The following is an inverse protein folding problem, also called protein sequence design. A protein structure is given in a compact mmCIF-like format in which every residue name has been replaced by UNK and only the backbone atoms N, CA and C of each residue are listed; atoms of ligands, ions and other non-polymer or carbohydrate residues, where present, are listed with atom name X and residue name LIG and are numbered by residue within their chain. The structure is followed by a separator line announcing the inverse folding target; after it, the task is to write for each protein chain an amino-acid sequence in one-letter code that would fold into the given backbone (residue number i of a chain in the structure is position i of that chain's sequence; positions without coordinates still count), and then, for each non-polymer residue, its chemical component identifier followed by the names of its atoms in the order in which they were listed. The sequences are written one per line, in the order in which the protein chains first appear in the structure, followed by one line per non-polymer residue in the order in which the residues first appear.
data_IF_777809982468
#
_entry.id   IF_777809982468
#
_cell.length_a   1.000
_cell.length_b   1.000
_cell.length_c   1.000
_cell.angle_alpha   90.00
_cell.angle_beta   90.00
_cell.angle_gamma   90.00
#
_symmetry.space_group_name_H-M   'P 1'
#
loop_
_entity.id
_entity.type
_entity.pdbx_description
1 polymer ?
#
# COMPACT_ATOMS: atom_id res chain seq x y z
N UNK A 1 -3.60 -1.97 14.05
CA UNK A 1 -2.54 -2.66 14.16
C UNK A 1 -2.18 -3.43 13.21
N UNK A 2 -2.64 -3.50 12.00
CA UNK A 2 -1.96 -4.25 10.68
C UNK A 2 -1.96 -3.65 9.05
N UNK A 3 -2.82 -2.71 9.42
CA UNK A 3 -2.95 -1.65 7.76
C UNK A 3 -1.79 -1.23 7.12
N UNK A 4 -0.83 -1.04 7.50
CA UNK A 4 0.24 -0.41 7.11
C UNK A 4 1.13 -1.62 6.37
N UNK A 5 0.91 -2.76 7.30
CA UNK A 5 2.07 -4.02 6.65
C UNK A 5 1.89 -4.85 5.42
N UNK A 6 0.44 -3.88 5.07
CA UNK A 6 -0.59 -5.32 4.18
C UNK A 6 -0.46 -4.75 2.65
N UNK A 7 -0.74 -3.60 2.73
CA UNK A 7 -0.47 -2.84 1.39
C UNK A 7 0.55 -3.20 0.34
N UNK A 8 2.14 -3.85 0.78
CA UNK A 8 2.79 -4.49 -0.16
C UNK A 8 2.39 -5.74 -0.38
N UNK A 9 1.14 -7.07 -0.70
CA UNK A 9 0.96 -7.60 -0.55
C UNK A 9 -0.35 -7.58 -1.89
N UNK A 10 -0.68 -6.61 -1.48
CA UNK A 10 -1.13 -5.52 -3.38
C UNK A 10 -0.42 -5.36 -4.30
N UNK A 11 0.84 -4.60 -3.84
CA UNK A 11 1.39 -3.99 -5.04
C UNK A 11 2.58 -5.27 -5.18
N UNK A 12 2.82 -6.52 -4.50
CA UNK A 12 3.86 -7.38 -5.06
C UNK A 12 3.62 -8.32 -6.14
N UNK A 13 2.12 -8.61 -6.35
CA UNK A 13 1.29 -9.06 -7.14
C UNK A 13 1.56 -8.43 -8.84
N UNK A 14 2.18 -7.67 -9.33
CA UNK A 14 1.89 -6.72 -10.38
C UNK A 14 2.78 -7.14 -11.18
N UNK A 15 2.99 -8.66 -10.87
CA UNK A 15 4.28 -9.15 -12.02
C UNK A 15 3.52 -10.22 -12.97
N UNK A 16 2.43 -10.49 -13.38
CA UNK A 16 2.28 -11.43 -14.54
C UNK A 16 1.71 -10.85 -15.61
N UNK A 17 2.77 -10.44 -16.59
CA UNK A 17 1.88 -9.74 -17.82
C UNK A 17 1.18 -10.67 -18.35
N UNK A 18 -0.03 -10.35 -18.37
CA UNK A 18 -1.32 -10.39 -19.26
C UNK A 18 -1.52 -10.16 -20.55
N UNK A 19 -1.19 -10.93 -21.59
CA UNK A 19 -0.85 -10.37 -22.92
C UNK A 19 -2.32 -9.68 -23.29
N UNK A 20 -1.69 -8.36 -24.09
CA UNK A 20 -2.68 -6.92 -24.26
C UNK A 20 -3.75 -7.39 -25.28
N UNK A 21 -4.30 -8.72 -25.32
CA UNK A 21 -5.33 -9.11 -26.39
C UNK A 21 -6.71 -9.30 -25.91
N UNK A 22 -7.45 -8.69 -26.35
CA UNK A 22 -8.77 -8.57 -25.67
C UNK A 22 -9.51 -7.68 -24.55
N UNK A 23 -9.66 -6.43 -24.28
CA UNK A 23 -10.37 -6.12 -22.75
C UNK A 23 -11.55 -6.00 -23.37
N UNK A 24 -12.38 -6.64 -22.97
CA UNK A 24 -13.61 -6.83 -22.91
C UNK A 24 -14.60 -5.45 -22.51
N UNK A 25 -15.38 -5.02 -23.45
CA UNK A 25 -15.95 -3.86 -22.93
C UNK A 25 -16.16 -3.16 -21.82
N UNK A 26 -15.52 -2.01 -20.98
CA UNK A 26 -15.64 -1.99 -19.82
C UNK A 26 -17.39 -1.65 -19.64
N UNK A 27 -18.16 -2.35 -18.58
CA UNK A 27 -19.25 -1.59 -17.96
C UNK A 27 -19.15 -0.49 -17.03
N UNK A 28 -19.18 0.67 -17.17
CA UNK A 28 -19.19 1.96 -16.46
C UNK A 28 -19.67 0.88 -15.57
N UNK A 29 -18.73 1.63 -13.71
CA UNK A 29 -19.02 1.44 -12.17
C UNK A 29 -18.86 0.48 -11.47
N UNK A 30 -18.18 -0.63 -12.19
CA UNK A 30 -17.03 -1.85 -11.45
C UNK A 30 -15.91 -1.40 -10.72
N UNK A 31 -15.22 -1.61 -9.19
CA UNK A 31 -13.95 -1.00 -9.12
C UNK A 31 -13.16 -2.02 -9.83
N UNK A 32 -11.65 -2.12 -10.32
CA UNK A 32 -10.99 -2.78 -10.93
C UNK A 32 -10.31 -3.45 -10.13
N UNK A 33 -10.49 -5.16 -10.09
CA UNK A 33 -10.18 -5.55 -8.48
C UNK A 33 -8.92 -5.78 -8.47
N UNK A 34 -8.54 -5.18 -6.99
CA UNK A 34 -6.81 -5.80 -6.95
C UNK A 34 -6.26 -6.97 -7.20
N UNK A 35 -5.03 -6.84 -6.90
CA UNK A 35 -4.15 -8.01 -7.00
C UNK A 35 -4.89 -9.40 -6.31
N UNK A 36 -5.07 -9.38 -5.19
CA UNK A 36 -5.65 -9.64 -3.90
C UNK A 36 -6.92 -10.30 -4.40
N UNK A 37 -8.07 -9.48 -4.85
CA UNK A 37 -9.22 -9.47 -5.34
C UNK A 37 -9.03 -10.80 -6.25
N UNK A 38 -8.83 -10.55 -7.37
CA UNK A 38 -8.19 -11.06 -8.50
C UNK A 38 -7.87 -12.95 -7.91
N UNK A 39 -6.39 -12.71 -6.78
CA UNK A 39 -6.30 -14.30 -6.15
C UNK A 39 -7.59 -14.77 -5.50
N UNK A 40 -8.51 -14.18 -4.80
CA UNK A 40 -9.42 -14.72 -4.63
C UNK A 40 -10.50 -15.23 -5.11
N UNK A 41 -10.80 -14.98 -6.42
CA UNK A 41 -11.25 -15.32 -7.46
C UNK A 41 -10.87 -16.21 -8.26
N UNK A 42 -9.29 -16.83 -8.58
CA UNK A 42 -9.05 -18.10 -8.87
C UNK A 42 -9.12 -19.01 -8.39
N UNK A 43 -9.53 -20.39 -9.29
CA UNK A 43 -9.70 -21.46 -8.41
C UNK A 43 -8.53 -22.12 -7.76
N UNK A 44 -8.75 -23.22 -7.04
CA UNK A 44 -7.55 -23.96 -6.14
C UNK A 44 -6.41 -24.29 -7.08
N UNK A 45 -6.83 -24.95 -8.52
CA UNK A 45 -5.57 -25.60 -9.22
C UNK A 45 -5.19 -24.01 -9.76
N UNK A 46 -5.53 -23.07 -10.50
CA UNK A 46 -4.88 -22.02 -10.96
C UNK A 46 -4.24 -21.36 -9.56
N UNK A 47 -4.34 -20.85 -8.80
CA UNK A 47 -4.13 -20.34 -7.37
C UNK A 47 -2.26 -21.69 -7.53
N UNK A 48 -2.73 -22.84 -7.41
CA UNK A 48 -1.47 -23.64 -7.03
C UNK A 48 -0.40 -23.50 -8.42
N UNK A 49 -1.48 -23.47 -9.41
CA UNK A 49 -0.22 -23.37 -10.04
C UNK A 49 0.71 -22.16 -10.65
N UNK A 50 -0.09 -20.96 -9.68
CA UNK A 50 0.68 -19.59 -9.87
C UNK A 50 1.61 -19.80 -8.41
N UNK A 51 1.42 -20.17 -7.04
CA UNK A 51 2.58 -20.98 -6.35
C UNK A 51 3.77 -21.28 -6.75
N UNK A 52 3.25 -22.57 -7.63
CA UNK A 52 4.41 -23.28 -7.94
C UNK A 52 5.49 -22.44 -9.50
N UNK A 53 4.95 -21.60 -9.39
CA UNK A 53 6.03 -20.81 -10.39
C UNK A 53 6.82 -20.38 -9.56
N UNK A 54 6.85 -19.73 -8.25
CA UNK A 54 7.50 -18.67 -7.29
C UNK A 54 8.65 -19.76 -7.26
N UNK A 55 10.22 -19.11 -6.59
CA UNK A 55 10.61 -19.65 -5.56
C UNK A 55 10.61 -20.13 -4.40
N UNK A 56 10.61 -21.09 -3.59
CA UNK A 56 10.37 -21.33 -2.44
C UNK A 56 10.16 -20.29 -1.26
N UNK A 57 10.89 -19.70 -1.55
CA UNK A 57 10.85 -18.80 -0.28
C UNK A 57 9.87 -17.60 -0.81
N UNK A 58 10.12 -17.22 -2.01
CA UNK A 58 8.44 -16.70 -2.05
C UNK A 58 7.45 -17.02 -2.01
N UNK A 59 6.99 -18.53 -2.53
CA UNK A 59 6.23 -19.47 -2.28
C UNK A 59 5.58 -18.58 -0.83
N UNK A 60 6.15 -19.51 0.13
CA UNK A 60 6.39 -19.25 1.53
C UNK A 60 5.29 -17.79 2.61
N UNK A 61 6.47 -16.78 1.88
CA UNK A 61 6.34 -15.27 2.04
C UNK A 61 5.09 -14.81 1.46
N UNK A 62 4.44 -15.69 0.58
CA UNK A 62 3.04 -15.15 -0.45
C UNK A 62 2.15 -15.73 0.64
N UNK A 63 2.30 -16.98 0.85
CA UNK A 63 1.35 -17.74 1.73
C UNK A 63 1.16 -17.48 3.24
N UNK A 64 1.82 -16.79 3.83
CA UNK A 64 1.51 -15.87 4.68
C UNK A 64 1.29 -14.48 4.80
N UNK A 65 1.54 -13.85 3.79
CA UNK A 65 0.87 -12.90 3.61
C UNK A 65 -0.79 -12.96 3.05
N UNK A 66 -0.92 -14.37 2.18
CA UNK A 66 -2.21 -14.22 1.96
C UNK A 66 -3.44 -14.93 3.79
N UNK A 67 -2.47 -15.69 4.17
CA UNK A 67 -3.50 -16.10 5.50
C UNK A 67 -3.38 -14.54 6.33
N UNK A 68 -2.84 -13.70 6.46
CA UNK A 68 -2.70 -12.57 7.35
C UNK A 68 -3.93 -11.57 6.46
N UNK A 69 -4.27 -11.76 5.01
CA UNK A 69 -4.95 -10.48 4.68
C UNK A 69 -6.64 -11.59 5.17
N UNK A 70 -6.72 -13.18 4.75
CA UNK A 70 -7.98 -13.98 5.53
C UNK A 70 -8.36 -13.55 6.89
N UNK A 71 -7.33 -13.16 7.52
CA UNK A 71 -7.88 -12.91 8.89
C UNK A 71 -8.15 -11.31 9.40
N UNK A 72 -7.71 -10.42 8.04
CA UNK A 72 -8.47 -8.88 7.90
C UNK A 72 -10.18 -9.02 8.20
N UNK A 73 -10.73 -8.37 8.39
CA UNK A 73 -11.98 -8.02 8.81
C UNK A 73 -12.26 -7.34 7.49
N UNK A 74 -13.94 -7.71 6.97
CA UNK A 74 -14.32 -6.92 5.89
C UNK A 74 -14.21 -5.20 5.53
N UNK A 75 -14.40 -4.92 6.71
CA UNK A 75 -13.86 -3.45 6.62
C UNK A 75 -12.18 -3.01 6.54
N UNK A 76 -11.11 -4.10 7.12
CA UNK A 76 -10.02 -3.82 7.16
C UNK A 76 -9.73 -3.49 5.42
N UNK A 77 -10.04 -4.65 5.22
CA UNK A 77 -10.69 -4.71 3.80
C UNK A 77 -10.43 -4.22 2.49
N UNK A 78 -12.12 -3.62 2.92
CA UNK A 78 -12.68 -2.36 2.01
C UNK A 78 -11.59 -1.61 2.21
N UNK A 79 -10.75 -1.16 3.35
CA UNK A 79 -10.13 0.02 3.21
C UNK A 79 -8.39 -0.55 2.45
N UNK A 80 -8.20 -1.39 2.65
CA UNK A 80 -7.11 -1.85 1.59
C UNK A 80 -7.20 -1.94 0.07
N UNK A 81 -8.47 -2.24 -0.48
CA UNK A 81 -8.72 -1.84 -1.42
C UNK A 81 -9.04 -0.55 -2.37
N UNK A 82 -9.45 0.26 -1.46
CA UNK A 82 -9.99 1.70 -1.48
C UNK A 82 -8.20 2.47 -1.57
N UNK A 83 -7.47 2.40 -0.52
CA UNK A 83 -6.34 2.62 -0.36
C UNK A 83 -5.11 2.00 -1.76
N UNK A 84 -5.75 1.10 -2.44
CA UNK A 84 -4.87 0.21 -3.61
C UNK A 84 -5.70 1.25 -4.34
N UNK A 85 -6.83 1.45 -4.83
CA UNK A 85 -6.99 2.54 -5.70
C UNK A 85 -6.91 3.49 -5.74
N UNK A 86 -6.57 4.19 -5.07
CA UNK A 86 -6.21 6.15 -4.70
C UNK A 86 -4.85 5.37 -5.62
N UNK A 87 -3.62 4.31 -4.89
CA UNK A 87 -2.60 4.23 -5.58
C UNK A 87 -2.48 4.17 -6.64
N UNK A 88 -3.19 3.27 -7.33
CA UNK A 88 -3.10 2.91 -8.87
C UNK A 88 -3.26 4.27 -9.71
N UNK A 89 -4.32 5.58 -9.29
CA UNK A 89 -5.03 6.46 -9.53
C UNK A 89 -3.35 7.33 -10.11
N UNK A 90 -2.49 7.37 -8.70
CA UNK A 90 -1.33 8.45 -8.93
C UNK A 90 -0.43 8.16 -10.34
N UNK A 91 0.09 9.03 -10.86
CA UNK A 91 1.16 8.99 -12.13
C UNK A 91 2.42 8.16 -11.80
N UNK A 92 2.69 7.26 -12.41
CA UNK A 92 3.81 6.60 -12.31
C UNK A 92 5.13 6.75 -12.00
N UNK A 93 5.24 8.04 -12.03
CA UNK A 93 6.48 8.76 -11.04
C UNK A 93 6.35 8.71 -9.94
N UNK A 94 4.97 8.83 -9.41
CA UNK A 94 4.36 9.74 -7.84
C UNK A 94 4.20 7.59 -7.53
N UNK A 95 3.69 6.33 -8.35
CA UNK A 95 3.77 5.25 -7.90
C UNK A 95 5.25 4.42 -7.41
N UNK A 96 6.47 5.13 -8.41
CA UNK A 96 7.48 4.60 -7.81
C UNK A 96 8.14 5.57 -6.42
N UNK A 97 7.94 6.68 -6.46
CA UNK A 97 8.39 7.52 -5.42
C UNK A 97 7.62 6.99 -4.17
N UNK A 98 6.23 6.89 -3.75
CA UNK A 98 5.84 5.80 -2.98
C UNK A 98 6.32 4.62 -2.45
N UNK A 99 6.29 4.00 -3.39
CA UNK A 99 6.93 2.69 -3.32
C UNK A 99 8.45 2.72 -2.79
N UNK A 100 9.12 3.77 -3.39
CA UNK A 100 10.40 3.68 -2.36
C UNK A 100 10.12 4.16 -1.00
N UNK A 101 9.26 5.41 -0.88
CA UNK A 101 9.43 5.46 0.44
C UNK A 101 8.76 4.84 1.45
N UNK A 102 7.64 3.99 1.06
CA UNK A 102 7.43 2.51 1.42
C UNK A 102 8.64 1.53 2.33
N UNK A 103 9.26 1.56 1.02
CA UNK A 103 10.71 0.49 1.87
C UNK A 103 11.27 1.08 2.84
N UNK A 104 11.04 2.10 2.25
CA UNK A 104 12.91 3.36 3.50
C UNK A 104 11.39 3.09 4.92
N UNK A 105 10.54 3.53 4.66
CA UNK A 105 9.50 2.94 6.07
C UNK A 105 9.69 1.56 7.03
N UNK A 106 9.73 0.36 5.99
CA UNK A 106 10.21 -0.60 6.53
C UNK A 106 11.10 -1.12 6.77
N UNK A 107 12.88 -0.27 6.40
CA UNK A 107 13.64 -0.06 7.40
C UNK A 107 13.92 0.23 8.33
N UNK A 108 12.79 1.06 9.17
CA UNK A 108 12.93 1.78 10.43
C UNK A 108 13.17 0.85 11.31
N UNK A 109 13.62 1.14 12.14
CA UNK A 109 13.40 0.48 13.56
C UNK A 109 12.56 0.56 14.16
N UNK A 110 11.82 -0.52 14.19
CA UNK A 110 10.03 -1.43 14.91
C UNK A 110 9.71 0.16 15.83
N UNK A 111 10.22 0.50 16.90
CA UNK A 111 9.66 2.08 17.82
C UNK A 111 9.89 2.99 17.07
N UNK A 112 10.75 3.02 15.91
CA UNK A 112 10.96 4.64 14.72
C UNK A 112 9.12 4.48 14.19
N UNK A 113 9.65 2.96 13.24
CA UNK A 113 8.23 2.98 12.57
C UNK A 113 6.73 2.99 13.25
N UNK A 114 6.73 2.92 14.66
CA UNK A 114 5.85 3.50 15.19
C UNK A 114 5.01 4.55 15.32
N UNK A 115 6.12 5.33 16.00
CA UNK A 115 6.69 6.40 15.76
C UNK A 115 5.84 6.91 14.58
N UNK A 116 6.53 7.07 13.76
CA UNK A 116 6.10 7.88 11.94
C UNK A 116 5.23 7.19 11.55
N UNK A 117 4.39 5.88 12.23
CA UNK A 117 3.13 5.79 11.65
C UNK A 117 1.80 6.60 12.58
N UNK A 118 2.15 6.57 13.67
CA UNK A 118 1.10 8.01 14.19
C UNK A 118 1.20 9.16 13.71
N UNK A 119 2.22 9.49 13.57
CA UNK A 119 2.40 10.72 12.50
C UNK A 119 1.20 11.04 11.51
N UNK A 120 1.69 9.71 10.93
CA UNK A 120 1.25 9.62 9.50
C UNK A 120 -0.26 9.48 9.29
N UNK A 121 -1.10 8.52 10.52
CA UNK A 121 -2.53 8.89 10.56
C UNK A 121 -2.78 10.07 11.25
N UNK A 122 -1.89 10.81 11.80
CA UNK A 122 -2.67 11.85 12.53
C UNK A 122 -2.91 12.85 11.24
N UNK A 123 -1.84 13.42 10.28
CA UNK A 123 -1.48 14.34 9.10
C UNK A 123 -2.69 13.40 8.48
N UNK A 124 -3.13 12.39 8.23
CA UNK A 124 -4.32 12.40 7.08
C UNK A 124 -5.40 12.80 7.90
N UNK A 125 -5.48 12.95 9.47
CA UNK A 125 -7.45 13.46 9.64
C UNK A 125 -7.03 14.55 10.27
N UNK A 126 -5.93 15.73 9.33
CA UNK A 126 -5.60 16.80 9.53
C UNK A 126 -6.39 17.69 7.70
N UNK A 127 -7.17 18.51 7.80
CA UNK A 127 -7.55 19.42 6.75
C UNK A 127 -5.56 20.00 5.75
N UNK A 128 -5.75 20.02 4.61
CA UNK A 128 -4.56 20.56 4.06
C UNK A 128 -3.57 21.47 3.95
N UNK A 129 -4.39 22.58 4.74
CA UNK A 129 -3.64 23.84 5.78
C UNK A 129 -2.87 23.23 7.02
N UNK A 130 -4.02 22.63 8.12
CA UNK A 130 -3.21 22.20 9.04
C UNK A 130 -2.49 21.13 9.20
N UNK A 131 -2.74 20.06 8.01
CA UNK A 131 -1.05 19.33 7.63
C UNK A 131 0.02 20.11 7.39
N UNK A 132 0.04 21.52 6.73
CA UNK A 132 1.19 22.42 6.18
C UNK A 132 1.60 22.83 6.87
N UNK A 133 0.86 23.40 8.50
CA UNK A 133 1.47 23.78 9.73
C UNK A 133 1.91 22.74 10.58
N UNK A 134 1.32 21.61 10.68
CA UNK A 134 1.96 21.18 11.86
C UNK A 134 3.48 20.48 11.03
N UNK A 135 3.52 19.83 9.66
CA UNK A 135 4.70 19.89 9.09
C UNK A 135 5.56 21.29 9.28
N UNK A 136 5.46 22.25 9.31
CA UNK A 136 6.50 23.28 9.29
C UNK A 136 6.41 23.66 11.28
N UNK A 137 5.79 23.03 11.77
CA UNK A 137 6.11 23.23 13.42
C UNK A 137 7.47 22.80 14.06
N UNK A 138 7.57 23.67 15.26
CA UNK A 138 9.08 23.58 15.70
C UNK A 138 9.48 22.05 16.25
N UNK A 139 8.08 21.66 17.03
CA UNK A 139 7.86 20.42 17.85
C UNK A 139 8.48 19.11 16.41
N UNK A 140 7.60 19.44 15.13
CA UNK A 140 7.88 18.11 14.38
C UNK A 140 9.34 18.24 13.94
N UNK A 141 9.69 19.25 13.50
CA UNK A 141 11.53 19.28 13.41
C UNK A 141 12.10 18.68 14.79
N UNK A 142 11.71 19.05 15.96
CA UNK A 142 12.35 18.51 16.70
C UNK A 142 12.07 16.69 17.10
N UNK A 143 10.63 16.63 17.04
CA UNK A 143 10.63 14.67 17.33
C UNK A 143 11.43 14.24 16.12
N UNK A 144 11.00 14.67 14.62
CA UNK A 144 11.65 13.51 13.72
C UNK A 144 13.10 14.32 13.02
N UNK A 145 13.79 13.04 12.58
CA UNK A 145 15.49 13.16 11.95
C UNK A 145 14.94 13.92 10.80
N UNK A 146 15.81 14.16 10.41
CA UNK A 146 15.58 14.91 8.77
C UNK A 146 15.36 13.98 7.76
N UNK A 147 15.76 12.19 7.97
CA UNK A 147 15.48 11.14 7.13
C UNK A 147 14.19 11.30 7.11
N UNK A 148 13.28 11.19 8.63
CA UNK A 148 12.23 10.86 8.60
C UNK A 148 10.96 11.86 8.98
N UNK A 149 11.52 13.07 8.23
CA UNK A 149 10.75 14.26 8.00
C UNK A 149 10.35 14.41 6.37
N UNK A 150 11.48 13.99 5.76
CA UNK A 150 11.14 13.77 3.82
C UNK A 150 10.46 12.74 3.74
N UNK A 151 10.29 11.63 4.69
CA UNK A 151 9.54 10.02 4.54
C UNK A 151 8.35 10.52 4.92
N UNK A 152 8.14 11.18 5.89
CA UNK A 152 6.24 11.62 6.55
C UNK A 152 5.45 12.19 5.33
N UNK A 153 6.67 13.79 5.45
CA UNK A 153 6.15 14.61 3.79
C UNK A 153 5.70 13.99 2.57
N UNK A 154 6.54 12.89 2.51
CA UNK A 154 6.20 12.65 0.95
C UNK A 154 5.18 11.80 0.58
N UNK A 155 5.24 11.12 2.29
CA UNK A 155 4.09 10.34 1.98
C UNK A 155 2.50 10.62 2.96
N UNK A 156 2.69 11.66 3.62
CA UNK A 156 1.24 12.36 3.76
C UNK A 156 1.21 13.54 2.20
N UNK A 157 2.44 13.80 1.27
CA UNK A 157 1.46 14.59 0.21
C UNK A 157 0.88 13.71 -0.92
N UNK A 158 1.37 12.40 -0.78
CA UNK A 158 1.00 11.35 -2.25
C UNK A 158 -0.71 10.97 -1.33
N UNK A 159 -1.54 11.32 -0.28
CA UNK A 159 -2.59 11.51 -0.16
C UNK A 159 -3.51 12.12 -0.29
N UNK A 160 -3.05 13.53 -0.87
CA UNK A 160 -3.49 15.14 -1.16
C UNK A 160 -3.85 15.15 -2.57
N UNK A 161 -4.79 15.30 -2.99
CA UNK A 161 -5.55 15.76 -4.21
C UNK A 161 -5.11 17.33 -3.86
N UNK A 162 -3.75 17.41 -5.14
CA UNK A 162 -3.69 18.49 -5.03
C UNK A 162 -5.00 19.27 -6.60
#
# INVERSE_FOLDING_TARGET
MRSLRIVLVVMVLGAMSVPLAAQPRRRLGRPIPTPIERWQQMSPEERQKALDRLPPERRKMMEERLREYRQLSEDEQARLSSQYEEFRKLPPRRQREMRRLFQEFRELPMERRRVVRRELEQLRGLAPGERKSRLASGEFRERFSESERRLIEGMAAGGARE
#
